data_IF_608392744696
#
_entry.id   IF_608392744696
#
_cell.length_a   1.000
_cell.length_b   1.000
_cell.length_c   1.000
_cell.angle_alpha   90.00
_cell.angle_beta   90.00
_cell.angle_gamma   90.00
#
_symmetry.space_group_name_H-M   'P 1'
#
loop_
_entity.id
_entity.type
_entity.pdbx_description
1 polymer ?
#
# COMPACT_ATOMS: atom_id res chain seq x y z
N UNK A 1 37.21 -1.67 36.15
CA UNK A 1 36.80 -1.53 34.38
C UNK A 1 35.16 -1.98 34.28
N UNK A 2 34.16 -0.69 33.71
CA UNK A 2 33.02 -0.12 34.24
C UNK A 2 32.29 -0.62 32.95
N UNK A 3 30.39 -1.54 34.13
CA UNK A 3 29.73 -1.69 32.84
C UNK A 3 29.13 -0.17 32.64
N UNK A 4 28.74 -0.21 31.15
CA UNK A 4 27.64 1.18 30.92
C UNK A 4 26.02 0.65 30.83
N UNK A 5 25.63 1.22 31.84
CA UNK A 5 24.22 1.44 31.68
C UNK A 5 23.49 2.02 30.44
N UNK A 6 22.76 1.43 29.99
CA UNK A 6 21.64 2.08 29.33
C UNK A 6 20.73 2.93 29.60
N UNK A 7 21.10 4.24 29.23
CA UNK A 7 20.02 5.59 30.63
C UNK A 7 19.07 5.54 29.83
N UNK A 8 17.64 5.21 30.69
CA UNK A 8 16.15 5.69 30.49
C UNK A 8 16.19 7.17 30.27
N UNK A 9 15.46 7.53 28.79
CA UNK A 9 15.47 9.02 28.06
C UNK A 9 13.81 9.39 28.76
N UNK A 10 14.14 10.25 30.12
CA UNK A 10 12.69 10.48 29.89
C UNK A 10 11.84 11.69 29.27
N UNK A 11 10.73 11.59 29.28
CA UNK A 11 9.67 12.43 29.12
C UNK A 11 9.94 13.86 28.52
N UNK A 12 10.48 14.65 29.35
CA UNK A 12 10.64 16.00 29.99
C UNK A 12 10.80 16.80 28.52
N UNK A 13 11.91 16.41 27.75
CA UNK A 13 12.82 17.09 26.82
C UNK A 13 11.75 17.25 25.31
N UNK A 14 10.85 16.66 25.36
CA UNK A 14 10.17 17.01 24.04
C UNK A 14 9.22 18.41 23.94
N UNK A 15 8.66 18.22 24.93
CA UNK A 15 7.81 19.51 25.42
C UNK A 15 8.20 21.34 25.03
N UNK A 16 9.95 21.35 24.93
CA UNK A 16 10.45 22.91 24.96
C UNK A 16 10.52 23.19 23.47
N UNK A 17 10.75 22.03 22.46
CA UNK A 17 10.63 22.60 21.08
C UNK A 17 9.12 22.47 20.24
N UNK A 18 8.23 22.57 21.04
CA UNK A 18 6.81 22.78 20.69
C UNK A 18 6.32 24.01 21.38
N UNK A 19 7.20 25.24 21.78
CA UNK A 19 6.82 26.46 22.35
C UNK A 19 6.99 27.43 20.63
N UNK A 20 7.89 27.42 20.48
CA UNK A 20 8.03 28.46 19.77
C UNK A 20 7.51 28.80 17.80
N UNK A 21 6.43 27.42 17.64
CA UNK A 21 6.21 27.49 16.42
C UNK A 21 4.48 27.56 16.93
N UNK A 22 3.99 27.71 17.88
CA UNK A 22 2.37 28.26 18.41
C UNK A 22 2.38 29.26 17.93
N UNK A 23 3.35 30.66 18.06
CA UNK A 23 3.04 32.04 17.67
C UNK A 23 3.33 32.58 16.35
N UNK A 24 3.61 31.68 15.55
CA UNK A 24 3.71 32.07 14.04
C UNK A 24 2.45 31.74 13.73
N UNK A 25 1.43 30.49 14.13
CA UNK A 25 0.33 30.11 13.59
C UNK A 25 -0.95 31.09 13.82
N UNK A 26 -0.64 30.95 14.91
CA UNK A 26 -2.07 32.06 15.37
C UNK A 26 -2.46 33.49 14.77
N UNK A 27 -1.30 34.30 14.30
CA UNK A 27 -1.71 35.53 13.13
C UNK A 27 -1.76 35.49 11.75
N UNK A 28 -1.65 34.18 11.19
CA UNK A 28 -2.16 33.90 10.14
C UNK A 28 -3.65 33.54 9.87
N UNK A 29 -4.47 33.04 11.35
CA UNK A 29 -5.65 32.70 10.57
C UNK A 29 -6.70 33.57 11.74
N UNK A 30 -6.13 35.01 12.06
CA UNK A 30 -7.08 35.72 12.39
C UNK A 30 -7.85 36.89 11.61
N UNK A 31 -6.92 37.27 10.77
CA UNK A 31 -7.91 37.80 9.82
C UNK A 31 -8.33 37.03 8.01
N UNK A 32 -9.22 36.11 8.13
CA UNK A 32 -9.51 35.43 6.52
C UNK A 32 -10.51 34.71 6.76
N UNK A 33 -11.88 35.30 6.42
CA UNK A 33 -13.18 34.51 6.82
C UNK A 33 -13.13 33.16 5.76
N UNK A 34 -13.66 32.00 6.95
CA UNK A 34 -14.39 31.45 5.82
C UNK A 34 -15.02 29.94 7.28
N UNK A 35 -16.67 29.67 7.45
CA UNK A 35 -17.12 28.86 7.94
C UNK A 35 -16.80 27.64 6.64
N UNK A 36 -15.57 26.37 7.50
CA UNK A 36 -15.45 25.63 6.44
C UNK A 36 -15.56 24.22 7.19
N UNK A 37 -16.10 23.15 6.59
CA UNK A 37 -16.12 21.95 6.82
C UNK A 37 -15.25 21.42 8.34
N UNK A 38 -15.78 20.45 9.07
CA UNK A 38 -14.34 19.64 9.79
C UNK A 38 -13.34 19.17 9.32
N UNK A 39 -13.53 18.56 7.98
CA UNK A 39 -12.20 17.92 7.36
C UNK A 39 -10.96 18.87 7.21
N UNK A 40 -10.89 20.31 6.86
CA UNK A 40 -9.63 20.90 7.04
C UNK A 40 -8.76 21.14 7.78
N UNK A 41 -9.19 20.78 9.29
CA UNK A 41 -8.39 20.58 10.22
C UNK A 41 -7.57 19.39 10.46
N UNK A 42 -7.88 18.33 9.38
CA UNK A 42 -7.48 17.00 9.86
C UNK A 42 -6.22 17.00 9.04
N UNK A 43 -6.32 17.66 7.83
CA UNK A 43 -5.63 17.78 6.59
C UNK A 43 -3.62 18.02 7.47
N UNK A 44 -3.78 19.55 8.02
CA UNK A 44 -2.55 19.52 8.78
C UNK A 44 -1.34 18.99 9.53
N UNK A 45 -2.40 17.97 10.00
CA UNK A 45 -1.56 16.95 11.15
C UNK A 45 -0.82 15.72 10.51
N UNK A 46 -1.44 15.44 9.39
CA UNK A 46 -0.98 14.40 8.30
C UNK A 46 0.32 13.56 8.41
N UNK A 47 1.23 14.82 7.45
CA UNK A 47 2.80 14.66 7.73
C UNK A 47 3.13 13.78 8.68
N UNK A 48 3.25 14.13 10.12
CA UNK A 48 3.53 13.42 11.35
C UNK A 48 2.96 11.85 11.49
N UNK A 49 2.35 10.96 11.16
CA UNK A 49 1.91 10.21 11.01
C UNK A 49 1.68 8.85 10.38
N UNK A 50 1.76 9.30 8.98
CA UNK A 50 1.88 8.90 7.85
C UNK A 50 2.84 7.84 7.77
N UNK A 51 2.67 6.65 6.82
CA UNK A 51 4.01 5.72 7.33
C UNK A 51 4.94 6.62 6.66
N UNK A 52 6.54 5.79 6.75
CA UNK A 52 7.48 6.03 5.58
C UNK A 52 7.87 4.69 5.33
N UNK A 53 7.98 4.28 4.37
CA UNK A 53 7.97 3.15 3.61
C UNK A 53 9.95 2.70 3.72
N UNK A 54 10.46 1.87 4.15
CA UNK A 54 12.16 1.51 3.68
C UNK A 54 11.64 0.21 2.40
N UNK A 55 12.15 0.75 1.62
CA UNK A 55 12.06 -0.28 0.17
C UNK A 55 13.67 -1.31 0.61
N UNK A 56 13.84 -2.74 0.25
CA UNK A 56 14.93 -3.37 -0.05
C UNK A 56 15.62 -2.85 -0.24
N UNK A 57 17.27 -3.11 0.25
CA UNK A 57 18.54 -2.67 -0.67
C UNK A 57 18.96 -3.77 -2.03
N UNK A 58 18.12 -4.78 -2.41
CA UNK A 58 18.27 -5.32 -3.46
C UNK A 58 16.60 -5.04 -4.12
N UNK A 59 15.92 -4.58 -3.65
CA UNK A 59 14.45 -3.85 -4.66
C UNK A 59 14.84 -3.83 -5.77
N UNK A 60 14.69 -4.05 -7.08
CA UNK A 60 14.62 -4.15 -8.27
C UNK A 60 13.27 -3.38 -9.32
N UNK A 61 11.87 -3.50 -8.48
CA UNK A 61 10.50 -3.49 -8.81
C UNK A 61 10.41 -2.27 -7.43
N UNK A 62 10.69 -0.90 -7.79
CA UNK A 62 10.13 0.42 -7.53
C UNK A 62 8.39 0.91 -7.49
N UNK A 63 8.30 1.73 -6.60
CA UNK A 63 6.87 2.31 -6.83
C UNK A 63 6.38 2.69 -7.98
N UNK A 64 5.38 2.27 -8.72
CA UNK A 64 5.47 2.60 -9.72
C UNK A 64 4.17 3.52 -10.59
N UNK A 65 4.02 4.35 -11.73
CA UNK A 65 2.85 5.44 -11.87
C UNK A 65 1.49 4.52 -11.78
N UNK A 66 0.36 4.68 -11.35
CA UNK A 66 -1.02 3.87 -11.24
C UNK A 66 -1.56 4.67 -12.88
N UNK A 67 -1.08 5.53 -13.52
CA UNK A 67 -1.58 5.66 -14.52
C UNK A 67 -1.11 5.09 -15.75
N UNK A 68 0.80 4.90 -15.43
CA UNK A 68 1.38 4.35 -16.59
C UNK A 68 0.69 2.87 -16.72
N UNK A 69 0.28 2.06 -15.39
CA UNK A 69 -0.30 0.53 -15.72
C UNK A 69 -1.45 0.55 -16.81
N UNK A 70 -2.65 1.86 -16.61
CA UNK A 70 -3.28 1.74 -17.50
C UNK A 70 -3.29 2.03 -18.95
N UNK A 71 -2.20 2.60 -19.24
CA UNK A 71 -1.65 2.88 -20.38
C UNK A 71 -0.80 1.98 -21.23
N UNK A 72 -0.30 1.24 -20.20
CA UNK A 72 0.10 0.30 -20.80
C UNK A 72 -0.45 -1.48 -20.83
N UNK A 73 -1.67 -0.86 -20.86
CA UNK A 73 -2.46 -2.74 -20.41
C UNK A 73 -3.47 -2.70 -21.73
N UNK A 74 -4.51 -3.06 -21.81
CA UNK A 74 -5.56 -2.98 -22.19
C UNK A 74 -6.50 -4.02 -21.93
N UNK A 75 -8.06 -4.23 -21.30
CA UNK A 75 -8.80 -5.08 -21.07
C UNK A 75 -8.87 -6.20 -21.38
N UNK A 76 -8.90 -7.25 -21.33
CA UNK A 76 -9.12 -8.98 -21.63
C UNK A 76 -10.22 -9.45 -20.48
N UNK A 77 -10.96 -10.44 -21.18
CA UNK A 77 -11.78 -11.29 -20.29
C UNK A 77 -11.40 -12.98 -21.26
N UNK A 78 -11.10 -13.60 -20.66
CA UNK A 78 -10.35 -14.77 -20.78
C UNK A 78 -9.44 -14.95 -22.15
N UNK A 79 -8.46 -13.97 -22.01
CA UNK A 79 -7.77 -13.95 -22.58
C UNK A 79 -8.03 -13.19 -23.88
N UNK A 80 -9.35 -12.79 -24.11
CA UNK A 80 -9.98 -11.95 -24.93
C UNK A 80 -10.14 -10.32 -25.20
N UNK A 81 -9.63 -9.37 -25.86
CA UNK A 81 -9.42 -7.92 -26.08
C UNK A 81 -11.18 -7.47 -25.86
N UNK A 82 -11.70 -6.88 -25.03
CA UNK A 82 -13.17 -5.85 -24.80
C UNK A 82 -12.21 -4.86 -25.88
N UNK A 83 -13.42 -4.51 -27.01
CA UNK A 83 -13.00 -4.07 -27.65
C UNK A 83 -14.12 -2.53 -27.99
N UNK A 84 -14.07 -1.67 -28.35
CA UNK A 84 -15.11 -0.13 -28.96
C UNK A 84 -14.88 0.57 -27.51
N UNK A 85 -14.06 0.43 -26.80
CA UNK A 85 -13.87 1.41 -25.62
C UNK A 85 -13.88 2.41 -25.58
N UNK A 86 -14.05 3.60 -25.17
CA UNK A 86 -13.27 4.88 -25.18
C UNK A 86 -12.00 4.84 -24.83
N UNK A 87 -10.72 5.54 -25.21
CA UNK A 87 -9.32 6.02 -24.15
C UNK A 87 -9.79 5.56 -22.88
N UNK A 88 -9.12 4.77 -22.12
CA UNK A 88 -9.09 4.54 -20.48
C UNK A 88 -8.10 5.27 -20.19
N UNK A 89 -8.96 6.11 -18.64
CA UNK A 89 -7.85 6.95 -17.92
C UNK A 89 -8.80 6.29 -16.27
N UNK A 90 -7.16 7.23 -15.32
CA UNK A 90 -8.19 6.46 -14.22
C UNK A 90 -9.39 7.31 -13.77
N UNK A 91 -9.33 8.21 -14.36
CA UNK A 91 -11.02 8.37 -14.11
C UNK A 91 -12.59 8.05 -14.62
N UNK A 92 -12.03 7.33 -15.37
CA UNK A 92 -12.96 6.47 -16.31
C UNK A 92 -13.23 5.37 -16.07
N UNK A 93 -11.66 4.33 -15.25
CA UNK A 93 -11.69 2.86 -15.54
C UNK A 93 -12.92 1.93 -15.32
N UNK A 94 -13.47 2.03 -14.31
CA UNK A 94 -14.89 1.63 -13.93
C UNK A 94 -15.57 1.62 -14.59
N UNK A 95 -15.68 2.42 -16.39
CA UNK A 95 -16.73 1.71 -17.16
C UNK A 95 -16.70 -0.19 -17.42
N UNK A 96 -15.48 -0.57 -16.88
CA UNK A 96 -14.63 -1.76 -17.30
C UNK A 96 -15.64 -2.74 -16.23
N UNK A 97 -16.38 -2.15 -15.26
CA UNK A 97 -17.28 -2.90 -14.29
C UNK A 97 -18.75 -3.39 -14.96
N UNK A 98 -19.12 -3.09 -16.38
CA UNK A 98 -20.15 -3.08 -16.90
C UNK A 98 -20.16 -4.71 -18.11
N UNK A 99 -18.47 -5.06 -17.65
CA UNK A 99 -18.53 -6.23 -18.45
C UNK A 99 -18.11 -7.62 -17.41
N UNK A 100 -18.09 -8.62 -18.41
CA UNK A 100 -17.82 -9.96 -17.50
C UNK A 100 -18.61 -9.87 -16.05
N UNK A 101 -18.49 -10.37 -14.91
CA UNK A 101 -18.70 -10.45 -13.96
C UNK A 101 -18.36 -9.02 -13.20
N UNK A 102 -19.00 -8.33 -13.70
CA UNK A 102 -19.63 -6.86 -13.09
C UNK A 102 -17.86 -6.57 -12.74
N UNK A 103 -17.05 -6.84 -13.66
CA UNK A 103 -15.50 -6.23 -13.51
C UNK A 103 -14.73 -6.88 -13.37
N UNK A 104 -15.17 -7.48 -12.15
CA UNK A 104 -14.23 -8.98 -11.39
C UNK A 104 -13.66 -10.07 -12.18
N UNK A 105 -13.51 -10.02 -13.73
CA UNK A 105 -13.30 -10.63 -14.22
C UNK A 105 -12.20 -10.34 -16.10
N UNK A 106 -12.82 -8.86 -15.66
CA UNK A 106 -11.80 -8.12 -16.32
C UNK A 106 -10.12 -7.93 -16.07
N UNK A 107 -9.06 -8.24 -16.94
CA UNK A 107 -7.71 -8.07 -16.33
C UNK A 107 -7.06 -6.87 -17.41
N UNK A 108 -6.55 -6.19 -16.42
CA UNK A 108 -5.71 -4.99 -17.66
C UNK A 108 -4.10 -5.67 -18.11
N UNK A 109 -4.65 -6.62 -19.21
CA UNK A 109 -3.61 -7.24 -19.68
C UNK A 109 -2.28 -6.38 -20.56
N UNK A 110 -0.86 -6.61 -19.77
CA UNK A 110 0.27 -6.11 -20.51
C UNK A 110 0.03 -5.59 -22.12
N UNK A 111 0.59 -4.81 -22.70
CA UNK A 111 0.62 -4.74 -24.10
C UNK A 111 1.68 -5.08 -24.76
N UNK A 112 2.34 -5.57 -24.40
CA UNK A 112 3.82 -6.15 -24.33
C UNK A 112 3.82 -7.59 -23.90
N UNK A 113 5.24 -8.62 -23.83
CA UNK A 113 5.40 -9.23 -23.74
C UNK A 113 6.71 -8.82 -21.98
N UNK A 114 5.94 -9.62 -21.15
CA UNK A 114 6.29 -9.01 -19.41
C UNK A 114 7.13 -9.98 -19.68
N UNK A 115 7.83 -11.31 -20.09
CA UNK A 115 9.19 -11.70 -20.12
C UNK A 115 10.12 -11.10 -20.82
N UNK A 116 10.29 -9.86 -21.19
CA UNK A 116 10.92 -8.76 -22.22
C UNK A 116 11.21 -7.80 -21.12
N UNK A 117 11.21 -7.80 -19.92
CA UNK A 117 11.24 -7.06 -19.03
C UNK A 117 11.00 -5.67 -18.99
N UNK A 118 9.88 -5.29 -19.73
CA UNK A 118 9.23 -3.40 -19.79
C UNK A 118 9.77 -3.13 -19.22
N UNK A 119 10.31 -1.79 -18.72
CA UNK A 119 10.96 -0.98 -18.57
C UNK A 119 9.93 -0.28 -17.26
N UNK A 120 8.56 0.11 -18.21
CA UNK A 120 7.27 0.56 -17.27
C UNK A 120 6.95 -0.58 -15.62
N UNK A 121 7.52 -1.66 -15.70
CA UNK A 121 7.54 -2.92 -14.31
C UNK A 121 8.41 -2.23 -13.58
N UNK A 122 9.33 -1.68 -13.95
CA UNK A 122 10.66 -1.64 -13.08
C UNK A 122 10.42 0.09 -12.04
N UNK A 123 9.13 0.51 -12.20
CA UNK A 123 9.15 1.45 -11.61
C UNK A 123 9.68 2.82 -11.11
N UNK A 124 9.58 3.75 -10.49
CA UNK A 124 10.78 4.89 -10.56
C UNK A 124 11.24 4.84 -8.95
N UNK A 125 12.47 4.90 -9.04
CA UNK A 125 13.20 5.06 -7.54
C UNK A 125 13.25 6.75 -7.11
N UNK A 126 12.82 6.37 -5.74
CA UNK A 126 12.45 7.54 -4.61
C UNK A 126 13.88 8.45 -4.64
N UNK A 127 13.68 9.75 -4.78
CA UNK A 127 14.50 10.29 -4.66
C UNK A 127 15.18 10.27 -2.76
N UNK A 128 16.70 11.50 -2.76
CA UNK A 128 16.90 12.00 -1.85
C UNK A 128 15.83 12.28 -0.34
N UNK A 129 14.39 12.55 -0.98
CA UNK A 129 13.27 13.14 -0.14
C UNK A 129 12.36 12.06 -0.14
N UNK A 130 12.60 10.83 -0.58
CA UNK A 130 11.75 9.58 -0.69
C UNK A 130 10.58 10.37 -1.72
N UNK A 131 10.86 10.95 -2.39
CA UNK A 131 9.46 11.21 -3.68
C UNK A 131 9.81 10.23 -4.99
N UNK A 132 8.64 9.80 -5.29
CA UNK A 132 9.03 9.54 -6.89
C UNK A 132 8.53 10.61 -7.36
N UNK A 133 9.31 10.72 -8.29
CA UNK A 133 9.21 12.13 -9.35
C UNK A 133 8.41 11.70 -10.85
N UNK A 134 7.66 12.71 -11.08
CA UNK A 134 6.99 12.67 -12.22
C UNK A 134 5.86 11.66 -12.03
N UNK A 135 5.63 11.04 -11.22
CA UNK A 135 4.46 9.74 -11.52
C UNK A 135 3.96 10.16 -9.90
N UNK A 136 2.06 9.27 -10.05
CA UNK A 136 1.64 8.97 -8.85
C UNK A 136 1.68 7.72 -8.31
N UNK A 137 2.43 7.70 -7.21
CA UNK A 137 2.43 6.42 -7.15
C UNK A 137 1.72 5.43 -5.81
N UNK A 138 1.14 6.21 -5.30
CA UNK A 138 0.40 6.13 -4.09
C UNK A 138 -1.18 6.46 -4.42
N UNK A 139 -2.10 5.98 -3.10
CA UNK A 139 -3.27 6.44 -3.13
C UNK A 139 -3.58 6.51 -1.78
N UNK A 140 -4.08 7.50 -1.03
CA UNK A 140 -4.22 7.89 0.85
C UNK A 140 -6.19 8.17 0.47
N UNK A 141 -6.61 7.31 0.86
CA UNK A 141 -7.83 6.73 1.45
C UNK A 141 -8.62 6.91 3.02
N UNK A 142 -9.18 8.10 3.16
CA UNK A 142 -9.49 8.17 4.43
C UNK A 142 -11.42 7.77 4.72
N UNK A 143 -11.61 6.76 5.48
CA UNK A 143 -12.86 6.88 5.88
C UNK A 143 -13.04 7.31 7.30
N UNK A 144 -14.07 8.30 7.38
CA UNK A 144 -14.20 8.25 8.93
C UNK A 144 -15.80 8.10 9.39
N UNK A 145 -15.41 7.08 10.36
CA UNK A 145 -16.35 6.10 11.45
C UNK A 145 -17.52 6.91 11.82
N UNK A 146 -16.71 8.04 12.12
CA UNK A 146 -17.75 8.77 13.06
C UNK A 146 -17.32 8.32 14.91
N UNK A 147 -17.77 8.92 15.46
CA UNK A 147 -17.56 9.07 17.25
C UNK A 147 -16.42 8.72 17.27
N UNK A 148 -15.64 9.93 16.61
CA UNK A 148 -14.08 9.91 16.62
C UNK A 148 -12.83 8.68 16.22
N UNK A 149 -13.78 7.81 15.47
CA UNK A 149 -12.83 6.97 14.90
C UNK A 149 -12.74 6.95 13.47
N UNK A 150 -11.24 6.89 13.25
CA UNK A 150 -10.74 7.27 11.57
C UNK A 150 -10.22 5.99 10.79
N UNK A 151 -10.23 5.65 9.87
CA UNK A 151 -9.38 5.04 9.11
C UNK A 151 -8.55 5.56 8.13
N UNK A 152 -7.15 5.73 8.25
CA UNK A 152 -6.27 6.29 7.04
C UNK A 152 -5.68 4.92 6.48
N UNK A 153 -5.93 4.59 4.81
CA UNK A 153 -4.96 3.49 3.95
C UNK A 153 -4.16 4.61 3.11
N UNK A 154 -2.79 4.10 3.66
CA UNK A 154 -1.95 3.91 2.66
C UNK A 154 -1.50 3.34 1.71
N UNK A 155 -2.47 3.14 -0.05
CA UNK A 155 -2.15 2.26 -0.80
C UNK A 155 -0.92 2.57 -1.41
N UNK A 156 -0.38 1.44 -1.84
CA UNK A 156 1.28 1.76 -2.66
C UNK A 156 1.14 0.82 -3.85
N UNK A 157 1.41 1.25 -4.96
CA UNK A 157 1.23 0.39 -6.26
C UNK A 157 2.48 0.42 -6.81
N UNK A 158 3.08 -0.88 -7.15
CA UNK A 158 3.92 -1.24 -8.00
C UNK A 158 3.26 -1.89 -9.28
N UNK A 159 4.34 -1.61 -10.59
CA UNK A 159 3.64 -1.92 -11.44
C UNK A 159 3.97 -4.08 -12.10
N UNK A 160 4.96 -4.68 -11.16
CA UNK A 160 5.15 -5.79 -11.06
C UNK A 160 5.06 -6.27 -9.97
N UNK A 161 4.85 -7.61 -9.68
CA UNK A 161 5.41 -8.51 -8.29
C UNK A 161 5.91 -9.61 -8.98
N UNK A 162 7.44 -9.00 -7.99
CA UNK A 162 8.03 -10.27 -8.44
C UNK A 162 8.00 -11.24 -7.36
N UNK A 163 7.48 -12.85 -7.57
CA UNK A 163 7.18 -13.63 -6.49
C UNK A 163 8.44 -14.43 -5.76
N UNK A 164 8.39 -15.33 -4.74
CA UNK A 164 9.07 -15.79 -4.18
C UNK A 164 9.73 -16.60 -4.82
N UNK A 165 10.96 -17.36 -4.21
CA UNK A 165 11.93 -18.30 -4.64
C UNK A 165 11.60 -19.72 -3.46
N UNK A 166 10.78 -20.84 -4.50
CA UNK A 166 10.85 -22.07 -3.39
C UNK A 166 11.32 -22.76 -4.07
N UNK A 167 12.60 -23.61 -3.40
CA UNK A 167 13.28 -25.01 -4.09
C UNK A 167 13.88 -24.45 -5.46
N UNK A 168 14.78 -23.45 -5.38
CA UNK A 168 15.13 -22.12 -6.76
C UNK A 168 13.94 -22.13 -8.03
N UNK A 169 12.73 -22.22 -7.39
CA UNK A 169 11.47 -22.17 -8.43
C UNK A 169 10.81 -20.51 -8.18
N UNK A 170 11.10 -19.82 -9.37
CA UNK A 170 10.15 -18.34 -8.64
C UNK A 170 8.87 -18.36 -9.24
N UNK A 171 7.77 -17.93 -8.26
CA UNK A 171 6.41 -18.17 -8.57
C UNK A 171 5.76 -17.17 -7.42
N UNK A 172 4.56 -16.86 -8.35
CA UNK A 172 3.43 -15.95 -7.81
C UNK A 172 3.83 -14.24 -8.42
N UNK A 173 4.48 -14.20 -9.78
CA UNK A 173 5.07 -13.19 -10.11
C UNK A 173 3.69 -12.52 -10.77
N UNK A 174 3.09 -11.48 -10.50
CA UNK A 174 1.81 -10.79 -11.19
C UNK A 174 2.45 -9.30 -11.49
N UNK A 175 1.45 -8.68 -13.32
CA UNK A 175 1.37 -7.50 -13.19
C UNK A 175 0.33 -6.68 -12.51
N UNK A 176 0.73 -5.75 -11.71
CA UNK A 176 0.38 -4.71 -10.97
C UNK A 176 0.37 -5.26 -9.69
N UNK A 177 0.04 -4.45 -8.72
CA UNK A 177 0.52 -4.56 -7.58
C UNK A 177 -0.33 -3.93 -6.65
N UNK A 178 -0.97 -3.61 -5.82
CA UNK A 178 -1.29 -3.28 -4.54
C UNK A 178 -1.41 -3.43 -3.02
N UNK A 179 -0.31 -2.90 -2.44
CA UNK A 179 -0.25 -3.33 -1.17
C UNK A 179 -0.30 -2.25 -0.46
N UNK A 180 -0.97 -2.05 1.30
CA UNK A 180 -0.92 -1.03 1.96
C UNK A 180 -0.42 -1.08 3.70
N UNK A 181 -0.11 0.19 4.13
CA UNK A 181 -0.53 -0.35 5.25
C UNK A 181 -2.17 0.70 5.63
N UNK A 182 -2.20 0.30 6.93
CA UNK A 182 -3.55 1.37 7.17
C UNK A 182 -3.25 1.61 9.05
N UNK A 183 -4.06 3.28 9.26
CA UNK A 183 -3.79 3.56 10.29
C UNK A 183 -5.44 3.54 11.26
N UNK A 184 -5.04 2.71 12.01
CA UNK A 184 -6.77 3.35 12.83
C UNK A 184 -6.53 4.61 13.89
N UNK A 185 -7.52 5.82 13.85
CA UNK A 185 -7.23 6.96 14.78
C UNK A 185 -8.36 6.33 15.79
N UNK A 186 -8.03 6.74 16.83
CA UNK A 186 -9.56 7.15 18.07
C UNK A 186 -9.37 8.42 18.64
N UNK A 187 -10.17 9.23 18.55
CA UNK A 187 -9.86 10.49 19.06
C UNK A 187 -8.85 11.24 18.78
N UNK A 188 -8.41 11.27 17.44
CA UNK A 188 -7.57 12.10 16.74
C UNK A 188 -6.12 11.60 17.02
N UNK A 189 -5.89 10.04 17.63
CA UNK A 189 -4.93 9.24 18.43
C UNK A 189 -4.52 8.41 17.81
N UNK A 190 -3.69 7.74 16.66
CA UNK A 190 -3.47 6.35 16.25
C UNK A 190 -3.11 5.46 17.55
N UNK A 191 -3.96 4.51 16.95
CA UNK A 191 -4.18 3.35 17.85
C UNK A 191 -3.35 1.67 17.99
N UNK A 192 -3.30 1.79 16.37
CA UNK A 192 -2.96 0.51 15.91
C UNK A 192 -2.96 0.87 14.09
N UNK A 193 -1.87 -0.61 13.92
CA UNK A 193 -1.38 -0.45 12.38
C UNK A 193 -1.64 -1.71 11.75
N UNK A 194 -2.10 -1.83 10.57
CA UNK A 194 -2.02 -2.78 9.55
C UNK A 194 -0.82 -2.82 8.92
N UNK A 195 -0.45 -3.96 8.81
CA UNK A 195 0.28 -4.19 7.39
C UNK A 195 0.40 -4.99 6.61
N UNK A 196 -0.01 -5.38 5.07
CA UNK A 196 -1.33 -6.34 4.14
C UNK A 196 0.18 -7.35 4.08
N UNK A 197 0.05 -8.28 3.69
CA UNK A 197 1.61 -9.52 3.65
C UNK A 197 0.53 -10.03 2.37
N UNK A 198 0.74 -10.25 1.00
CA UNK A 198 -0.17 -11.03 0.39
C UNK A 198 -1.35 -11.23 0.44
N UNK A 199 -1.99 -11.76 0.59
CA UNK A 199 -3.29 -12.27 1.05
C UNK A 199 -4.06 -11.83 2.26
N UNK A 200 -2.78 -11.29 2.94
CA UNK A 200 -3.42 -11.08 4.53
C UNK A 200 -2.88 -10.25 5.16
N UNK A 201 -2.05 -10.27 6.30
CA UNK A 201 -1.62 -9.22 6.93
C UNK A 201 -1.44 -9.74 8.63
N UNK A 202 -0.69 -8.86 9.19
CA UNK A 202 -0.79 -8.29 10.85
C UNK A 202 -0.67 -7.17 10.88
N UNK A 203 -1.40 -7.31 12.20
CA UNK A 203 -2.00 -6.32 12.84
C UNK A 203 -1.04 -5.38 13.95
N UNK A 204 -0.86 -4.50 14.60
CA UNK A 204 0.37 -4.19 15.60
C UNK A 204 -0.78 -3.06 16.50
N UNK A 205 -0.22 -2.86 17.21
CA UNK A 205 -0.61 -1.33 18.29
C UNK A 205 0.26 -0.35 17.87
N UNK A 206 -0.35 0.65 17.31
CA UNK A 206 0.68 1.40 17.17
C UNK A 206 1.65 2.34 18.02
N UNK A 207 2.05 2.13 19.52
CA UNK A 207 2.67 2.20 20.12
C UNK A 207 3.95 1.56 19.79
N UNK A 208 3.73 -0.07 19.51
CA UNK A 208 4.82 -0.88 19.71
C UNK A 208 5.63 -1.03 18.19
N UNK A 209 5.04 0.08 16.77
CA UNK A 209 5.92 -0.07 15.66
C UNK A 209 6.53 0.81 15.61
N UNK A 210 8.24 0.92 14.86
CA UNK A 210 9.01 1.47 15.27
C UNK A 210 8.81 3.12 14.04
N UNK A 211 9.10 3.89 14.73
CA UNK A 211 9.30 5.19 14.58
C UNK A 211 10.50 5.62 13.97
N UNK A 212 10.53 6.80 12.92
CA UNK A 212 11.57 7.61 12.78
C UNK A 212 12.18 8.40 13.73
N UNK A 213 13.23 8.85 13.74
CA UNK A 213 13.10 9.31 15.08
C UNK A 213 13.07 10.84 15.10
N UNK A 214 13.29 11.35 13.81
CA UNK A 214 13.46 13.03 13.30
C UNK A 214 12.03 13.09 13.34
N UNK A 215 11.11 12.44 12.86
CA UNK A 215 9.66 13.06 12.80
C UNK A 215 8.31 12.23 12.89
N UNK A 216 9.31 11.11 14.04
CA UNK A 216 7.90 10.16 14.84
C UNK A 216 6.82 9.61 13.91
N UNK A 217 7.25 9.74 12.46
CA UNK A 217 5.99 8.69 11.59
C UNK A 217 6.52 7.34 11.58
N UNK A 218 5.49 6.43 11.89
CA UNK A 218 5.80 4.96 11.78
C UNK A 218 6.49 4.32 10.70
N UNK A 219 7.35 3.12 10.97
CA UNK A 219 8.33 2.46 9.75
C UNK A 219 7.28 1.51 9.46
N UNK A 220 7.58 1.36 8.31
CA UNK A 220 6.61 -0.18 7.40
C UNK A 220 8.16 -0.54 6.45
N UNK A 221 8.63 -1.85 6.56
CA UNK A 221 9.45 -2.27 5.49
C UNK A 221 8.81 -3.12 4.37
N UNK A 222 8.78 -2.77 3.33
CA UNK A 222 8.72 -3.41 1.95
C UNK A 222 9.49 -4.45 1.47
N UNK A 223 8.97 -5.73 1.59
CA UNK A 223 9.71 -7.12 1.09
C UNK A 223 10.11 -6.52 -0.01
N UNK A 224 11.32 -7.11 -0.75
CA UNK A 224 12.43 -7.31 -1.67
C UNK A 224 11.19 -7.71 -3.13
N UNK A 225 10.54 -7.62 -3.82
CA UNK A 225 10.25 -7.93 -5.02
C UNK A 225 8.42 -8.56 -5.24
N UNK A 226 8.46 -9.30 -3.40
CA UNK A 226 6.92 -9.14 -3.16
C UNK A 226 5.90 -8.23 -3.03
N UNK A 227 6.97 -6.95 -2.47
CA UNK A 227 6.14 -5.79 -1.63
C UNK A 227 5.33 -5.99 -0.24
N UNK A 228 5.00 -7.08 0.01
CA UNK A 228 4.38 -7.58 1.16
C UNK A 228 5.15 -6.35 2.46
N UNK A 229 4.39 -5.79 3.22
CA UNK A 229 4.71 -5.39 4.31
C UNK A 229 5.16 -5.51 5.76
N UNK A 230 5.73 -5.13 6.13
CA UNK A 230 6.54 -5.57 7.64
C UNK A 230 7.03 -4.54 8.42
N UNK A 231 6.07 -5.19 9.99
CA UNK A 231 7.04 -3.71 11.14
C UNK A 231 8.48 -3.95 11.24
N UNK A 232 9.35 -4.97 10.98
CA UNK A 232 10.35 -4.78 11.30
C UNK A 232 11.17 -5.66 10.13
N UNK A 233 12.69 -5.19 10.37
CA UNK A 233 13.42 -5.53 9.00
C UNK A 233 13.67 -7.23 9.35
N UNK A 234 13.89 -7.87 7.53
CA UNK A 234 14.93 -8.94 8.17
C UNK A 234 14.53 -10.33 7.35
N UNK A 235 14.24 -11.57 7.70
CA UNK A 235 13.64 -12.56 7.34
C UNK A 235 11.92 -12.96 7.62
N UNK A 236 11.28 -13.24 6.85
CA UNK A 236 9.69 -13.11 7.17
C UNK A 236 9.28 -14.57 6.27
N UNK A 237 8.95 -15.89 6.97
CA UNK A 237 8.44 -16.87 6.28
C UNK A 237 6.93 -16.82 6.42
N UNK A 238 6.26 -17.09 5.69
CA UNK A 238 5.10 -16.33 5.34
C UNK A 238 4.20 -17.79 5.22
N UNK A 239 5.07 -19.37 5.38
CA UNK A 239 4.06 -20.14 5.00
C UNK A 239 2.22 -20.29 6.13
N UNK A 240 2.41 -19.83 6.91
CA UNK A 240 1.09 -19.85 7.59
C UNK A 240 0.83 -18.27 7.43
N UNK A 241 -0.38 -17.89 7.03
CA UNK A 241 -1.21 -16.64 7.66
C UNK A 241 -0.91 -16.04 8.98
N UNK A 242 -0.70 -14.86 9.01
CA UNK A 242 -0.91 -14.00 10.19
C UNK A 242 0.37 -14.63 11.46
N UNK A 243 1.30 -15.61 10.48
CA UNK A 243 2.71 -15.82 11.52
C UNK A 243 4.04 -15.96 11.04
N UNK A 244 5.03 -14.68 11.10
CA UNK A 244 6.07 -14.80 10.74
C UNK A 244 7.39 -15.56 11.39
N UNK A 245 7.65 -16.64 11.02
CA UNK A 245 9.24 -17.32 11.36
C UNK A 245 10.25 -16.58 11.05
N UNK A 246 11.19 -16.69 11.89
CA UNK A 246 12.52 -16.05 10.95
C UNK A 246 13.40 -17.19 10.22
N UNK A 247 12.74 -18.44 9.54
CA UNK A 247 12.93 -19.30 8.38
C UNK A 247 11.65 -20.23 8.15
N UNK A 248 11.72 -20.52 6.50
CA UNK A 248 10.93 -21.01 6.59
C UNK A 248 11.03 -21.91 5.16
N UNK A 249 9.90 -22.36 4.39
CA UNK A 249 9.95 -22.70 3.08
C UNK A 249 9.42 -21.36 2.27
N UNK A 250 9.10 -20.49 2.74
CA UNK A 250 8.65 -19.14 1.66
C UNK A 250 9.02 -17.91 2.02
N UNK A 251 9.82 -17.59 1.70
CA UNK A 251 10.60 -16.37 2.53
C UNK A 251 10.35 -15.10 1.89
N UNK A 252 9.89 -13.68 2.43
CA UNK A 252 10.02 -12.42 2.21
C UNK A 252 11.25 -11.98 3.03
N UNK A 253 11.81 -11.02 2.16
CA UNK A 253 12.89 -10.19 2.99
C UNK A 253 13.10 -8.82 2.94
N UNK A 254 13.61 -8.51 4.16
CA UNK A 254 13.29 -6.45 3.90
C UNK A 254 14.53 -5.88 4.66
N UNK A 255 14.67 -4.70 4.46
CA UNK A 255 15.79 -3.92 4.78
C UNK A 255 15.57 -2.48 5.34
N UNK A 256 16.72 -1.83 5.57
CA UNK A 256 16.17 -0.20 5.27
C UNK A 256 17.44 -0.14 3.97
N UNK A 257 16.70 -0.50 3.07
CA UNK A 257 17.62 -0.18 1.68
C UNK A 257 16.93 1.76 1.64
N UNK A 258 16.35 1.99 0.22
CA UNK A 258 15.90 3.46 0.04
C UNK A 258 14.79 3.84 0.53
N UNK A 259 14.85 5.13 1.41
CA UNK A 259 13.53 5.66 2.00
C UNK A 259 12.44 5.89 1.20
N UNK A 260 11.28 5.70 0.92
CA UNK A 260 10.28 6.20 0.28
C UNK A 260 8.98 6.52 0.91
N UNK A 261 8.52 8.27 0.75
CA UNK A 261 7.01 8.39 1.37
C UNK A 261 6.47 8.74 0.28
N UNK A 262 4.94 7.90 0.34
CA UNK A 262 4.42 7.90 -0.11
C UNK A 262 3.23 9.10 -0.11
N UNK A 263 3.86 10.15 0.71
CA UNK A 263 3.12 11.02 0.70
C UNK A 263 2.95 11.98 -0.23
N UNK A 264 4.55 12.21 -0.76
CA UNK A 264 4.86 13.18 -1.69
C UNK A 264 4.61 13.07 -2.67
N UNK A 265 3.85 11.54 -3.47
CA UNK A 265 3.15 12.10 -4.92
C UNK A 265 1.88 10.73 -4.70
N UNK A 266 0.81 11.28 -4.10
CA UNK A 266 -0.63 10.42 -3.74
C UNK A 266 -1.56 11.07 -4.40
N UNK A 267 -2.97 10.12 -4.76
CA UNK A 267 -4.18 10.80 -4.84
C UNK A 267 -4.73 10.73 -3.55
N UNK A 268 -5.78 11.22 -3.20
CA UNK A 268 -5.80 11.68 -1.96
C UNK A 268 -7.66 11.70 -2.01
N UNK A 269 -8.36 10.86 -1.10
CA UNK A 269 -10.11 10.49 -1.12
C UNK A 269 -10.24 10.48 0.01
N UNK A 270 -11.66 11.01 0.29
CA UNK A 270 -12.34 10.44 1.34
C UNK A 270 -12.92 9.45 1.13
N UNK A 271 -13.52 8.52 2.15
CA UNK A 271 -14.50 7.13 1.57
C UNK A 271 -15.83 7.00 2.54
N UNK A 272 -16.51 7.58 1.89
CA UNK A 272 -18.24 6.81 2.77
C UNK A 272 -18.05 5.14 2.68
N UNK A 273 -18.39 5.01 4.08
CA UNK A 273 -18.11 3.08 4.74
C UNK A 273 -19.87 3.23 4.74
N UNK A 274 -20.48 3.90 4.76
CA UNK A 274 -22.13 3.84 4.53
C UNK A 274 -22.72 3.60 3.11
N UNK A 275 -22.40 4.44 2.16
CA UNK A 275 -22.56 4.54 0.84
C UNK A 275 -21.84 3.95 -0.47
N UNK A 276 -20.43 3.17 0.59
CA UNK A 276 -19.39 2.70 -0.49
C UNK A 276 -18.90 3.53 -1.65
N UNK A 277 -19.01 4.96 -0.79
CA UNK A 277 -18.65 5.86 -2.38
C UNK A 277 -17.18 6.81 -2.01
N UNK A 278 -16.73 6.67 -3.10
CA UNK A 278 -15.22 7.72 -2.95
C UNK A 278 -15.64 9.25 -3.29
N UNK A 279 -15.42 10.62 -2.63
CA UNK A 279 -14.81 11.65 -2.89
C UNK A 279 -13.63 11.77 -3.11
N UNK A 280 -13.34 12.71 -4.52
CA UNK A 280 -12.28 13.25 -4.72
C UNK A 280 -11.39 14.03 -4.04
N UNK A 281 -10.35 14.34 -3.50
CA UNK A 281 -9.61 15.47 -3.12
C UNK A 281 -8.46 15.87 -3.92
N UNK A 282 -8.11 17.07 -4.22
CA UNK A 282 -7.58 18.15 -5.44
C UNK A 282 -7.80 17.25 -6.62
N UNK A 283 -8.94 16.79 -7.20
CA UNK A 283 -9.11 16.39 -8.42
C UNK A 283 -8.51 14.86 -8.63
N UNK A 284 -8.14 14.24 -7.69
CA UNK A 284 -7.75 12.54 -7.63
C UNK A 284 -9.09 12.10 -8.25
N UNK A 285 -8.62 10.99 -9.39
CA UNK A 285 -9.84 10.29 -10.31
C UNK A 285 -10.29 9.07 -9.68
N UNK A 286 -11.36 8.92 -9.33
CA UNK A 286 -12.02 8.19 -9.09
C UNK A 286 -12.36 6.82 -9.59
N UNK A 287 -12.62 6.65 -10.73
CA UNK A 287 -12.94 5.99 -11.52
C UNK A 287 -11.72 4.18 -11.42
N UNK A 288 -10.75 4.82 -11.10
CA UNK A 288 -10.02 4.08 -10.60
C UNK A 288 -9.92 3.33 -9.30
N UNK A 289 -10.84 4.09 -8.26
CA UNK A 289 -10.90 3.33 -7.06
C UNK A 289 -12.59 2.56 -7.22
N UNK A 290 -13.31 2.96 -8.12
CA UNK A 290 -14.49 2.15 -8.19
C UNK A 290 -14.11 0.64 -9.18
N UNK A 291 -12.94 0.57 -10.00
CA UNK A 291 -12.82 -0.93 -10.86
C UNK A 291 -12.53 -2.08 -10.25
N UNK A 292 -13.28 -2.59 -10.17
CA UNK A 292 -13.42 -4.29 -9.62
C UNK A 292 -12.67 -5.05 -10.34
N UNK A 293 -11.87 -4.72 -11.07
CA UNK A 293 -11.44 -5.68 -11.70
C UNK A 293 -9.83 -6.27 -11.20
N UNK A 294 -8.98 -6.72 -12.59
CA UNK A 294 -7.54 -7.26 -12.15
C UNK A 294 -7.08 -6.32 -12.51
N UNK A 295 -5.50 -5.45 -12.06
CA UNK A 295 -4.27 -4.79 -12.22
C UNK A 295 -3.56 -5.52 -13.16
N UNK A 296 -3.54 -6.26 -14.22
CA UNK A 296 -2.69 -7.21 -14.69
C UNK A 296 -2.95 -8.21 -15.15
N UNK A 297 -2.39 -9.10 -15.87
CA UNK A 297 -2.54 -10.58 -16.72
C UNK A 297 -3.46 -11.37 -15.76
N UNK A 298 -4.42 -12.23 -16.59
CA UNK A 298 -4.84 -13.08 -16.38
C UNK A 298 -3.87 -13.86 -16.37
N UNK A 299 -3.51 -14.99 -15.29
CA UNK A 299 -2.62 -16.47 -15.47
C UNK A 299 -2.35 -16.85 -16.07
N UNK A 300 -1.35 -16.87 -16.55
CA UNK A 300 -0.98 -17.87 -17.86
C UNK A 300 -1.52 -19.36 -18.07
N UNK A 301 -2.16 -19.73 -19.09
CA UNK A 301 -2.21 -20.82 -19.51
C UNK A 301 -1.01 -21.78 -19.09
N UNK A 302 -1.03 -23.01 -18.42
CA UNK A 302 -0.01 -24.05 -18.45
C UNK A 302 0.91 -24.46 -19.47
N UNK A 303 0.54 -24.57 -20.87
CA UNK A 303 0.75 -24.57 -21.89
C UNK A 303 1.09 -23.29 -22.57
N UNK A 304 1.31 -22.43 -22.33
CA UNK A 304 1.58 -20.92 -22.12
C UNK A 304 3.89 -21.10 -22.65
N UNK A 305 4.28 -20.30 -23.66
CA UNK A 305 5.91 -20.78 -23.37
C UNK A 305 6.14 -19.67 -22.09
N UNK A 306 5.50 -19.05 -21.86
CA UNK A 306 6.45 -18.14 -20.97
C UNK A 306 5.93 -18.63 -19.32
N UNK A 307 5.09 -19.64 -19.32
CA UNK A 307 4.66 -19.85 -18.12
C UNK A 307 5.51 -21.83 -17.73
N UNK A 308 6.57 -21.46 -17.12
CA UNK A 308 6.92 -22.46 -16.26
C UNK A 308 6.00 -23.58 -15.84
N UNK A 309 6.11 -25.13 -16.15
CA UNK A 309 5.49 -25.88 -15.51
C UNK A 309 5.07 -25.91 -13.86
N UNK A 310 3.79 -26.14 -13.92
CA UNK A 310 3.88 -25.70 -12.16
C UNK A 310 4.48 -26.63 -11.22
N UNK A 311 4.66 -26.06 -10.22
CA UNK A 311 5.72 -26.33 -9.06
C UNK A 311 5.24 -26.67 -7.86
N UNK A 312 4.72 -27.92 -7.37
CA UNK A 312 3.52 -28.17 -6.39
C UNK A 312 2.14 -27.29 -6.32
N UNK A 313 1.72 -27.34 -7.72
CA UNK A 313 0.34 -27.05 -8.16
C UNK A 313 1.02 -25.28 -8.12
N UNK A 314 1.82 -24.45 -7.56
CA UNK A 314 1.77 -22.97 -7.56
C UNK A 314 2.67 -22.77 -9.24
N UNK A 315 2.34 -21.52 -9.68
CA UNK A 315 2.72 -21.36 -10.91
C UNK A 315 4.01 -20.02 -10.97
N UNK A 316 4.66 -20.16 -12.42
CA UNK A 316 5.49 -18.65 -12.23
C UNK A 316 4.30 -17.35 -12.68
N UNK A 317 3.65 -17.27 -12.98
CA UNK A 317 2.91 -15.94 -13.70
C UNK A 317 1.42 -16.23 -12.67
N UNK A 318 0.73 -15.53 -12.27
CA UNK A 318 -0.40 -15.73 -11.32
C UNK A 318 -1.22 -14.36 -12.33
N UNK A 319 -2.86 -14.09 -11.65
CA UNK A 319 -3.25 -13.20 -12.07
C UNK A 319 -3.13 -12.32 -10.91
N UNK A 320 -2.85 -10.47 -11.55
CA UNK A 320 -2.89 -9.57 -10.73
C UNK A 320 -4.15 -9.31 -9.95
N UNK A 321 -3.63 -8.34 -8.84
CA UNK A 321 -4.35 -8.65 -7.78
C UNK A 321 -5.73 -7.36 -8.12
N UNK A 322 -6.81 -7.42 -7.31
CA UNK A 322 -7.61 -6.66 -6.93
C UNK A 322 -7.16 -4.86 -7.00
N UNK A 323 -7.89 -3.99 -6.70
CA UNK A 323 -7.66 -2.45 -6.62
C UNK A 323 -8.34 -2.34 -5.38
N UNK A 324 -8.08 -0.72 -4.77
CA UNK A 324 -8.59 -0.91 -3.50
C UNK A 324 -9.84 -0.78 -3.36
N UNK A 325 -10.97 -1.04 -4.30
CA UNK A 325 -12.40 -1.27 -3.85
C UNK A 325 -12.35 -2.44 -2.85
N UNK A 326 -11.26 -3.16 -3.16
CA UNK A 326 -11.87 -4.97 -2.57
C UNK A 326 -11.21 -5.16 -1.24
N UNK A 327 -10.31 -4.04 -0.70
CA UNK A 327 -9.15 -3.93 0.32
C UNK A 327 -10.67 -4.06 1.60
N UNK A 328 -11.39 -3.61 1.87
CA UNK A 328 -12.77 -4.27 2.67
C UNK A 328 -12.60 -2.58 3.48
N UNK A 329 -12.44 -1.03 2.96
CA UNK A 329 -12.21 0.04 3.47
C UNK A 329 -13.02 0.58 4.78
N UNK A 330 -14.27 -0.02 4.94
CA UNK A 330 -15.30 -0.12 5.79
C UNK A 330 -15.48 -1.31 7.02
N UNK A 331 -13.80 -1.82 7.35
CA UNK A 331 -13.80 -3.11 7.82
C UNK A 331 -14.22 -2.89 8.99
N UNK A 332 -15.01 -3.60 9.94
CA UNK A 332 -14.68 -3.51 11.42
C UNK A 332 -13.75 -3.44 12.54
N UNK A 333 -13.00 -4.60 12.15
CA UNK A 333 -11.22 -4.40 12.56
C UNK A 333 -10.31 -3.99 11.96
N UNK A 334 -9.15 -3.85 13.05
CA UNK A 334 -8.12 -3.25 11.95
C UNK A 334 -7.44 -4.51 10.79
N UNK A 335 -8.01 -5.66 11.08
CA UNK A 335 -7.64 -6.96 9.93
C UNK A 335 -8.91 -7.16 9.26
N UNK A 336 -8.94 -7.51 7.82
CA UNK A 336 -9.82 -8.22 6.92
C UNK A 336 -10.53 -8.85 8.21
N UNK A 337 -11.97 -9.21 7.17
CA UNK A 337 -12.57 -9.78 7.44
C UNK A 337 -13.23 -11.02 6.92
N UNK A 338 -12.11 -12.23 6.82
CA UNK A 338 -11.76 -13.35 5.81
C UNK A 338 -11.74 -14.55 6.74
N UNK A 339 -12.19 -14.37 7.89
CA UNK A 339 -12.22 -15.82 8.80
C UNK A 339 -11.15 -15.86 9.90
N UNK A 340 -9.97 -15.14 9.21
CA UNK A 340 -8.63 -15.69 10.37
C UNK A 340 -8.97 -14.75 11.58
N UNK A 341 -8.59 -14.69 12.56
CA UNK A 341 -8.25 -14.60 14.11
C UNK A 341 -7.51 -13.41 14.11
N UNK A 342 -8.27 -11.94 14.26
CA UNK A 342 -7.44 -10.57 14.15
C UNK A 342 -6.99 -10.63 15.48
N UNK A 343 -5.73 -10.57 15.40
CA UNK A 343 -4.45 -10.68 16.43
C UNK A 343 -3.71 -9.33 16.33
N UNK A 344 -3.89 -8.48 17.55
CA UNK A 344 -3.00 -7.03 17.76
C UNK A 344 -2.68 -7.02 18.63
N UNK A 345 -0.61 -7.19 17.89
CA UNK A 345 0.34 -7.54 18.43
C UNK A 345 0.63 -5.92 19.11
N UNK A 346 0.96 -6.10 20.86
CA UNK A 346 1.56 -5.17 21.55
C UNK A 346 3.15 -5.20 21.16
N UNK A 347 3.82 -5.88 20.58
CA UNK A 347 5.36 -6.10 21.01
C UNK A 347 5.84 -6.67 19.33
N UNK A 348 7.20 -5.97 18.98
CA UNK A 348 7.40 -6.38 17.68
C UNK A 348 8.14 -7.49 18.01
N UNK A 349 7.98 -8.95 17.09
CA UNK A 349 8.87 -10.11 16.93
C UNK A 349 8.90 -10.08 15.79
N UNK A 350 9.71 -11.48 15.29
CA UNK A 350 9.44 -12.49 14.28
C UNK A 350 7.83 -13.14 14.66
#
# INVERSE_FOLDING_TARGET
MGNANLATMEWSQASEWVEGEKQRVYEEVTQGQLRQKPVARWYHTRPLVAPLVWLDNGEAYFPSDIFAQVQNTHPNINFTTIRNLPPLTLDNLNILNAYGNNGKNVYLTSNIDVTEEPKWLTGIIPDSDGKTNNVTSSAIIVNDRGNGSVDAFYMYFYAYNQGNNVFFQELGDHIGDWEHNMIRFEDNKPQMMWFSQHGNGQAFTYKSVEKMSKSMRPISYSAKGSHANYAVPGIHDHLIPDLNLPAGFLQDYTSRGLLWDPTLSAYFYNFDGNSSTFESIDGSPVGAMYYRGRWGDQQYSDNDPRQSPPFFGFRKFVSGPTGPWDKQLNRTNICPDNGILCIIRDRLGP
#
